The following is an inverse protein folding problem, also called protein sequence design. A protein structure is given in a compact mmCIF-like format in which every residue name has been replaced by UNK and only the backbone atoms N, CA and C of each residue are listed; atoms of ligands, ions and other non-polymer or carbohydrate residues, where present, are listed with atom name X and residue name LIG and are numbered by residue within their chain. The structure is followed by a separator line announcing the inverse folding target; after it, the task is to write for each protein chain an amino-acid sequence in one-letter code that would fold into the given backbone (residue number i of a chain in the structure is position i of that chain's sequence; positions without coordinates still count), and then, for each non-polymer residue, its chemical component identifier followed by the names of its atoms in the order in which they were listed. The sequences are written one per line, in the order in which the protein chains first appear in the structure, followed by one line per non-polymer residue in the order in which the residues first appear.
data_IF_705916103029
#
_entry.id   IF_705916103029
#
_cell.length_a   1.000
_cell.length_b   1.000
_cell.length_c   1.000
_cell.angle_alpha   90.00
_cell.angle_beta   90.00
_cell.angle_gamma   90.00
#
_symmetry.space_group_name_H-M   'P 1'
#
loop_
_entity.id
_entity.type
_entity.pdbx_description
1 polymer ?
#
# COMPACT_ATOMS: atom_id res chain seq x y z
N UNK A 1 9.46 3.66 12.62
CA UNK A 1 8.78 4.65 11.59
C UNK A 1 7.61 4.23 11.28
N UNK A 2 7.59 3.39 10.18
CA UNK A 2 6.16 3.11 9.62
C UNK A 2 4.97 2.67 10.50
N UNK A 3 5.18 2.01 11.42
CA UNK A 3 3.91 1.76 12.17
C UNK A 3 3.50 2.78 13.21
N UNK A 4 4.39 3.26 13.77
CA UNK A 4 4.33 4.64 14.79
C UNK A 4 4.35 5.66 13.61
N UNK A 5 4.67 6.27 12.60
CA UNK A 5 4.44 6.96 11.97
C UNK A 5 2.67 7.46 11.09
N UNK A 6 2.47 5.91 11.01
CA UNK A 6 1.01 6.01 10.43
C UNK A 6 0.12 5.79 11.43
N UNK A 7 0.67 5.33 12.57
CA UNK A 7 -0.37 5.77 14.03
C UNK A 7 -0.20 7.11 14.32
N UNK A 8 0.31 7.80 14.43
CA UNK A 8 0.37 9.08 14.99
C UNK A 8 -0.40 10.31 13.79
N UNK A 9 0.13 10.13 12.89
CA UNK A 9 -0.97 10.81 11.64
C UNK A 9 -2.49 10.43 11.39
N UNK A 10 -2.54 8.98 11.58
CA UNK A 10 -4.00 8.83 11.44
C UNK A 10 -4.82 9.06 12.54
N UNK A 11 -4.04 9.13 13.65
CA UNK A 11 -4.43 10.13 15.34
C UNK A 11 -4.83 11.65 15.00
N UNK A 12 -3.98 12.23 14.60
CA UNK A 12 -4.03 13.53 13.77
C UNK A 12 -4.91 14.10 13.05
N UNK A 13 -5.01 13.27 11.90
CA UNK A 13 -5.87 13.33 10.30
C UNK A 13 -8.18 13.21 11.07
N UNK A 14 -7.84 11.95 12.00
CA UNK A 14 -9.01 12.02 12.91
C UNK A 14 -9.92 12.69 13.67
N UNK A 15 -8.65 13.43 14.73
CA UNK A 15 -9.03 14.00 15.66
C UNK A 15 -9.60 15.36 14.93
N UNK A 16 -8.72 16.09 13.68
CA UNK A 16 -8.96 17.40 12.81
C UNK A 16 -10.41 16.71 12.06
N UNK A 17 -10.37 15.55 11.80
CA UNK A 17 -11.29 15.70 10.79
C UNK A 17 -12.90 15.75 11.46
N UNK A 18 -12.96 15.55 13.10
CA UNK A 18 -14.13 15.39 13.83
C UNK A 18 -14.57 16.66 13.92
N UNK A 19 -13.33 17.19 14.43
CA UNK A 19 -13.53 18.94 14.99
C UNK A 19 -14.09 19.35 13.94
N UNK A 20 -13.71 19.83 12.27
CA UNK A 20 -14.02 19.66 11.27
C UNK A 20 -15.93 19.21 10.74
N UNK A 21 -16.03 18.44 11.65
CA UNK A 21 -17.86 17.67 11.14
C UNK A 21 -17.63 17.20 9.44
N UNK A 22 -16.51 17.66 9.08
CA UNK A 22 -17.63 17.66 7.23
C UNK A 22 -17.09 15.98 6.64
N UNK A 23 -16.84 15.29 7.72
CA UNK A 23 -16.38 13.30 7.00
C UNK A 23 -15.06 14.02 6.16
N UNK A 24 -14.87 12.99 5.22
CA UNK A 24 -13.59 12.75 4.86
C UNK A 24 -13.01 11.30 4.32
N UNK A 25 -11.69 11.43 4.04
CA UNK A 25 -11.21 10.32 3.34
C UNK A 25 -9.79 10.50 3.45
N UNK A 26 -9.01 8.84 4.00
CA UNK A 26 -7.93 8.86 4.51
C UNK A 26 -7.60 7.56 3.54
N UNK A 27 -6.28 8.03 2.93
CA UNK A 27 -6.06 6.40 2.07
C UNK A 27 -4.35 6.62 2.23
N UNK A 28 -4.09 5.19 2.55
CA UNK A 28 -2.88 4.67 3.06
C UNK A 28 -2.67 3.94 2.00
N UNK A 29 -1.30 4.49 1.72
CA UNK A 29 -0.14 3.60 0.63
C UNK A 29 0.26 2.69 1.15
N UNK A 30 0.01 0.89 1.65
CA UNK A 30 0.63 -0.43 2.43
C UNK A 30 1.74 -0.90 1.21
N UNK A 31 1.05 -2.05 1.02
CA UNK A 31 2.30 -2.85 0.24
C UNK A 31 1.38 -4.41 0.01
N UNK A 32 1.47 -4.88 -1.02
CA UNK A 32 1.38 -6.56 -1.66
C UNK A 32 1.89 -7.36 -0.01
N UNK A 33 3.21 -6.88 0.15
CA UNK A 33 3.64 -7.65 0.99
C UNK A 33 2.45 -7.58 2.60
N UNK A 34 1.53 -7.19 2.43
CA UNK A 34 0.45 -7.18 3.97
C UNK A 34 0.26 -8.46 3.81
N UNK A 35 -0.23 -8.86 2.44
CA UNK A 35 -0.97 -9.97 2.08
C UNK A 35 0.15 -11.57 1.60
N UNK A 36 1.16 -10.84 1.09
CA UNK A 36 2.38 -12.39 0.35
C UNK A 36 3.81 -11.39 0.83
N UNK A 37 3.95 -11.77 2.04
CA UNK A 37 5.40 -11.14 2.49
C UNK A 37 6.04 -11.97 2.16
N UNK A 38 7.52 -11.33 1.42
CA UNK A 38 8.56 -11.98 1.26
C UNK A 38 10.04 -12.63 2.77
N UNK A 39 10.89 -13.29 1.83
CA UNK A 39 11.76 -13.72 2.81
C UNK A 39 12.59 -11.82 2.91
N UNK A 40 13.91 -12.14 3.71
CA UNK A 40 14.09 -10.88 4.61
C UNK A 40 13.46 -9.39 4.48
N UNK A 41 12.28 -9.61 4.52
CA UNK A 41 11.60 -8.18 4.72
C UNK A 41 10.50 -8.29 6.14
N UNK A 42 11.56 -8.99 7.62
CA UNK A 42 10.74 -9.25 8.36
C UNK A 42 10.16 -8.01 9.37
N UNK A 43 10.84 -6.96 9.34
CA UNK A 43 11.44 -5.63 10.37
C UNK A 43 9.76 -4.65 9.37
N UNK A 44 10.16 -4.43 8.20
CA UNK A 44 8.86 -3.98 7.14
C UNK A 44 8.00 -4.24 7.01
N UNK A 45 7.83 -6.16 6.78
CA UNK A 45 6.38 -6.48 6.58
C UNK A 45 5.63 -6.88 7.40
N UNK A 46 6.33 -6.84 8.94
CA UNK A 46 5.35 -6.69 10.45
C UNK A 46 4.90 -5.06 10.46
N UNK A 47 5.76 -3.91 10.20
CA UNK A 47 5.13 -2.92 10.09
C UNK A 47 4.39 -2.64 9.34
N UNK A 48 4.18 -3.32 8.20
CA UNK A 48 3.06 -2.58 6.97
C UNK A 48 1.89 -3.50 7.30
N UNK A 49 2.04 -4.46 8.02
CA UNK A 49 0.83 -5.65 8.67
C UNK A 49 0.07 -4.43 10.14
N UNK A 50 0.76 -3.95 10.45
CA UNK A 50 0.91 -2.87 11.62
C UNK A 50 -0.05 -2.01 11.06
N UNK A 51 0.08 -1.17 10.18
CA UNK A 51 -0.50 -0.59 9.42
C UNK A 51 -1.73 -0.61 8.51
N UNK A 52 -1.94 -2.25 8.09
CA UNK A 52 -2.86 -2.45 7.55
C UNK A 52 -3.84 -2.72 8.52
N UNK A 53 -3.55 -3.43 10.01
CA UNK A 53 -4.91 -3.45 11.13
C UNK A 53 -5.26 -2.11 11.57
N UNK A 54 -4.45 -1.21 11.59
CA UNK A 54 -4.80 0.35 12.01
C UNK A 54 -5.51 1.07 11.15
N UNK A 55 -5.40 0.55 9.40
CA UNK A 55 -6.54 1.25 8.68
C UNK A 55 -7.54 0.25 8.92
N UNK A 56 -7.82 -0.98 9.39
CA UNK A 56 -9.17 -1.51 9.22
C UNK A 56 -9.85 -1.00 10.84
N UNK A 57 -9.07 -0.62 11.88
CA UNK A 57 -9.70 -0.32 13.34
C UNK A 57 -10.23 1.49 13.17
N UNK A 58 -9.64 1.79 12.19
CA UNK A 58 -9.70 2.88 11.82
C UNK A 58 -11.05 2.99 10.87
N UNK A 59 -11.03 2.38 10.01
CA UNK A 59 -12.32 2.46 9.32
C UNK A 59 -13.61 2.16 10.08
N UNK A 60 -13.51 1.44 10.93
CA UNK A 60 -14.85 1.14 11.94
C UNK A 60 -14.87 2.47 13.10
N UNK A 61 -13.65 3.00 13.05
CA UNK A 61 -14.46 3.93 14.38
C UNK A 61 -14.41 5.21 13.70
N UNK A 62 -13.96 5.58 12.41
CA UNK A 62 -14.18 6.85 12.03
C UNK A 62 -15.39 7.31 10.84
N UNK A 63 -16.67 5.91 11.20
CA UNK A 63 -17.52 5.74 10.10
C UNK A 63 -18.60 6.62 10.82
N UNK A 64 -18.77 6.42 12.14
CA UNK A 64 -19.46 7.59 12.74
C UNK A 64 -19.13 9.11 12.53
N UNK A 65 -18.32 9.30 12.02
CA UNK A 65 -17.74 10.91 11.85
C UNK A 65 -18.04 10.79 10.83
N UNK A 66 -18.08 10.19 9.45
CA UNK A 66 -18.30 9.98 8.22
C UNK A 66 -16.91 9.83 7.34
N UNK A 67 -16.11 9.79 8.09
CA UNK A 67 -15.04 9.55 7.69
C UNK A 67 -14.47 8.55 7.15
N UNK A 68 -14.01 7.74 5.85
CA UNK A 68 -13.95 6.78 4.97
C UNK A 68 -12.34 6.31 5.11
N UNK A 69 -11.89 5.23 5.51
CA UNK A 69 -10.52 5.25 5.23
C UNK A 69 -10.10 3.79 4.83
N UNK A 70 -9.51 3.59 3.87
CA UNK A 70 -9.13 2.89 2.63
C UNK A 70 -7.58 2.65 2.52
N UNK A 71 -7.15 1.45 2.04
CA UNK A 71 -5.58 1.09 1.71
C UNK A 71 -5.45 0.81 0.10
N UNK A 72 -4.48 1.44 -0.39
CA UNK A 72 -4.03 0.45 -1.51
C UNK A 72 -2.59 -0.13 -1.11
N UNK A 73 -2.78 -1.00 -2.05
CA UNK A 73 -1.31 -2.57 -1.76
C UNK A 73 -0.62 -2.45 -3.13
N UNK A 74 0.32 -1.32 -3.65
CA UNK A 74 1.53 -1.59 -4.23
C UNK A 74 2.23 -2.68 -4.55
N UNK A 75 2.89 -3.13 -5.88
CA UNK A 75 3.91 -4.05 -6.01
C UNK A 75 4.47 -3.40 -6.83
N UNK A 76 5.71 -3.38 -6.55
CA UNK A 76 7.16 -3.12 -7.15
C UNK A 76 6.98 -1.77 -7.76
N UNK A 77 6.61 -0.70 -7.75
CA UNK A 77 6.98 0.61 -8.48
C UNK A 77 8.70 0.96 -8.64
N UNK A 78 9.04 1.24 -9.59
CA UNK A 78 10.66 1.23 -10.06
C UNK A 78 10.71 2.68 -10.12
N UNK A 79 9.96 3.32 -10.73
CA UNK A 79 10.00 4.72 -11.65
C UNK A 79 9.93 5.56 -10.53
N UNK A 80 10.79 6.47 -10.70
CA UNK A 80 10.77 7.60 -9.09
C UNK A 80 11.04 6.98 -7.76
N UNK A 81 10.78 5.80 -7.36
CA UNK A 81 11.07 5.39 -6.23
C UNK A 81 12.09 5.17 -5.43
N UNK A 82 12.43 5.73 -4.40
CA UNK A 82 13.50 6.06 -3.35
C UNK A 82 13.62 4.71 -2.70
N UNK A 83 13.02 3.51 -2.99
CA UNK A 83 12.99 2.15 -2.16
C UNK A 83 14.25 1.63 -3.04
N UNK A 84 14.14 1.71 -4.33
CA UNK A 84 15.21 0.99 -5.16
C UNK A 84 16.48 1.48 -5.32
N UNK A 85 17.21 1.61 -4.37
CA UNK A 85 18.50 2.26 -4.52
C UNK A 85 19.50 1.08 -4.76
N UNK A 86 20.39 1.59 -5.59
CA UNK A 86 21.28 0.59 -6.04
C UNK A 86 21.61 -0.78 -5.35
N UNK A 87 22.19 -0.43 -3.82
CA UNK A 87 22.22 -1.49 -2.65
C UNK A 87 21.00 -2.35 -3.09
N UNK A 88 19.40 -1.70 -3.05
CA UNK A 88 18.23 -3.07 -2.93
C UNK A 88 18.11 -3.65 -4.17
N UNK A 89 18.20 -2.92 -5.26
CA UNK A 89 18.10 -3.60 -6.31
C UNK A 89 19.36 -5.18 -5.92
N UNK A 90 20.70 -4.86 -5.82
CA UNK A 90 21.48 -5.78 -5.63
C UNK A 90 21.01 -6.68 -4.86
N UNK A 91 20.58 -6.90 -3.36
CA UNK A 91 20.33 -7.69 -2.42
C UNK A 91 18.94 -8.12 -3.13
N UNK A 92 18.04 -7.70 -3.93
CA UNK A 92 17.20 -8.33 -4.21
C UNK A 92 17.25 -9.29 -5.25
N UNK A 93 18.00 -8.63 -6.39
CA UNK A 93 18.49 -9.43 -7.24
C UNK A 93 18.99 -10.96 -6.64
N UNK A 94 20.21 -10.97 -5.78
CA UNK A 94 20.65 -11.65 -5.10
C UNK A 94 19.64 -12.41 -4.72
N UNK A 95 18.45 -12.38 -3.49
CA UNK A 95 17.75 -12.88 -3.01
C UNK A 95 16.75 -13.64 -4.33
N UNK A 96 16.79 -13.16 -5.93
CA UNK A 96 15.93 -13.92 -6.43
C UNK A 96 16.96 -14.96 -7.16
N UNK A 97 17.90 -14.87 -7.11
CA UNK A 97 19.33 -15.70 -8.03
C UNK A 97 18.97 -15.10 -9.51
N UNK A 98 19.35 -13.70 -9.71
CA UNK A 98 19.00 -13.27 -11.01
C UNK A 98 20.03 -12.00 -10.55
N UNK A 99 20.44 -11.75 -12.49
CA UNK A 99 20.78 -10.51 -12.49
C UNK A 99 20.33 -9.42 -12.00
N UNK A 100 20.96 -8.55 -11.49
CA UNK A 100 20.47 -7.15 -11.36
C UNK A 100 19.16 -6.73 -12.38
N UNK A 101 20.26 -6.16 -13.66
CA UNK A 101 19.64 -6.03 -14.82
C UNK A 101 17.91 -6.40 -15.00
N UNK A 102 17.84 -7.95 -14.58
CA UNK A 102 16.57 -8.79 -14.79
C UNK A 102 15.51 -8.52 -14.12
N UNK A 103 15.78 -7.35 -13.16
CA UNK A 103 15.23 -7.66 -11.39
C UNK A 103 13.67 -6.95 -11.87
N UNK A 104 13.63 -5.97 -12.85
CA UNK A 104 12.52 -5.21 -13.30
C UNK A 104 11.02 -6.08 -14.04
N UNK A 105 11.90 -7.18 -15.07
CA UNK A 105 11.43 -7.75 -15.91
C UNK A 105 11.35 -9.29 -15.39
N UNK A 106 11.87 -9.40 -13.91
CA UNK A 106 11.42 -10.37 -13.06
C UNK A 106 10.00 -10.01 -12.08
N UNK A 107 9.68 -8.70 -12.09
CA UNK A 107 8.50 -8.25 -11.12
C UNK A 107 7.74 -8.24 -12.21
N UNK A 108 7.89 -7.87 -13.22
CA UNK A 108 6.96 -7.43 -14.37
C UNK A 108 6.53 -9.45 -14.83
N UNK A 109 7.02 -9.92 -14.99
CA UNK A 109 6.49 -11.49 -15.50
C UNK A 109 6.07 -12.23 -14.22
N UNK A 110 6.29 -12.07 -12.60
CA UNK A 110 5.20 -12.56 -11.80
C UNK A 110 4.13 -12.17 -11.66
N UNK A 111 3.23 -11.03 -12.42
CA UNK A 111 1.85 -10.90 -12.13
C UNK A 111 1.23 -11.16 -13.14
N UNK A 112 -0.18 -11.50 -13.29
CA UNK A 112 -0.88 -11.94 -14.45
C UNK A 112 -0.97 -11.40 -15.80
N UNK A 113 -1.23 -10.17 -15.61
CA UNK A 113 -1.02 -8.90 -16.56
C UNK A 113 0.26 -8.85 -17.42
N UNK A 114 1.27 -9.14 -16.77
CA UNK A 114 2.66 -9.28 -17.46
C UNK A 114 3.10 -7.63 -17.43
N UNK A 115 2.60 -6.85 -16.27
CA UNK A 115 2.95 -5.36 -16.75
C UNK A 115 3.68 -4.69 -15.60
N UNK A 116 4.05 -3.72 -15.54
CA UNK A 116 5.13 -2.71 -14.26
C UNK A 116 4.05 -1.70 -14.30
N UNK A 117 4.04 -1.78 -12.98
CA UNK A 117 3.40 -0.78 -12.06
C UNK A 117 4.10 0.63 -12.05
N UNK A 118 3.80 1.57 -12.22
CA UNK A 118 4.02 2.72 -12.59
C UNK A 118 3.29 4.20 -11.00
N UNK A 119 3.78 4.74 -10.79
CA UNK A 119 3.44 5.80 -9.85
C UNK A 119 1.83 5.93 -10.08
N UNK A 120 1.63 6.89 -11.42
CA UNK A 120 0.57 6.63 -11.97
C UNK A 120 -0.51 6.05 -12.27
N UNK A 121 -0.41 5.06 -11.73
CA UNK A 121 -1.56 3.61 -11.60
C UNK A 121 -1.89 4.27 -10.19
N UNK A 122 -1.04 4.07 -9.48
CA UNK A 122 -1.26 3.82 -7.80
C UNK A 122 -1.91 5.24 -7.19
N UNK A 123 -1.72 6.52 -8.54
CA UNK A 123 -2.49 7.78 -8.06
C UNK A 123 -3.98 7.52 -8.77
N UNK A 124 -3.98 7.01 -9.57
CA UNK A 124 -5.48 6.98 -10.10
C UNK A 124 -6.60 6.50 -8.77
N UNK A 125 -5.95 5.11 -8.40
CA UNK A 125 -6.44 4.52 -7.52
C UNK A 125 -6.73 5.58 -6.13
N UNK A 126 -5.86 6.53 -5.74
CA UNK A 126 -5.54 7.28 -4.42
C UNK A 126 -6.28 8.10 -4.94
N UNK A 127 -6.89 9.27 -6.05
CA UNK A 127 -7.61 9.51 -6.47
C UNK A 127 -8.88 9.33 -6.38
N UNK A 128 -9.29 8.15 -7.35
CA UNK A 128 -10.85 7.54 -6.96
C UNK A 128 -10.87 7.20 -5.23
N UNK A 129 -10.67 6.69 -4.26
CA UNK A 129 -10.28 6.64 -3.21
C UNK A 129 -10.79 7.87 -2.46
N UNK A 130 -9.98 9.02 -2.48
CA UNK A 130 -10.00 10.26 -2.19
C UNK A 130 -11.30 10.96 -1.98
N UNK A 131 -11.76 10.95 -3.43
CA UNK A 131 -13.20 11.35 -4.10
C UNK A 131 -14.59 11.22 -3.46
N UNK A 132 -15.35 11.53 -4.11
CA UNK A 132 -16.71 10.98 -3.88
C UNK A 132 -17.36 9.88 -4.33
N UNK A 133 -16.64 9.44 -5.68
CA UNK A 133 -16.76 8.14 -6.42
C UNK A 133 -16.61 7.19 -5.71
N UNK A 134 -15.47 7.38 -4.90
CA UNK A 134 -16.05 6.12 -3.65
C UNK A 134 -16.66 6.37 -2.01
N UNK A 135 -17.98 7.23 -2.45
CA UNK A 135 -18.25 7.73 -0.88
C UNK A 135 -19.04 6.44 -0.26
N UNK A 136 -19.39 4.97 -0.82
CA UNK A 136 -19.76 3.94 -0.24
C UNK A 136 -18.49 2.93 -0.03
N UNK A 137 -16.84 3.50 -0.04
CA UNK A 137 -16.49 2.76 0.18
C UNK A 137 -15.52 2.86 1.35
N UNK A 138 -15.43 1.91 2.55
CA UNK A 138 -14.74 2.14 3.65
C UNK A 138 -13.86 0.71 4.24
N UNK A 139 -12.78 0.80 4.44
CA UNK A 139 -12.09 -0.54 4.92
C UNK A 139 -11.63 -1.54 3.91
N UNK A 140 -12.19 -1.18 2.80
CA UNK A 140 -10.99 -1.92 1.23
C UNK A 140 -9.65 -1.66 1.14
N UNK A 141 -9.34 -2.84 0.73
CA UNK A 141 -7.69 -3.13 0.19
C UNK A 141 -8.03 -3.02 -1.15
N UNK A 142 -7.36 -2.14 -2.27
CA UNK A 142 -7.42 -2.06 -3.46
C UNK A 142 -5.80 -2.48 -3.75
N UNK A 143 -5.29 -3.68 -4.40
CA UNK A 143 -4.35 -3.95 -4.81
C UNK A 143 -4.36 -3.19 -6.10
N UNK A 144 -2.81 -2.60 -6.62
CA UNK A 144 -2.37 -2.21 -7.65
C UNK A 144 -0.85 -2.98 -7.65
N UNK A 145 -1.00 -4.89 -8.31
CA UNK A 145 0.09 -5.40 -8.88
C UNK A 145 -0.11 -6.33 -9.83
N UNK A 146 -0.59 -5.44 -10.71
CA UNK A 146 -0.96 -6.43 -12.25
C UNK A 146 -1.13 -7.92 -11.72
N UNK A 147 -2.37 -8.24 -10.92
CA UNK A 147 -2.44 -9.45 -10.41
C UNK A 147 -1.50 -10.59 -9.64
N UNK A 148 -0.56 -10.23 -8.80
CA UNK A 148 0.26 -11.23 -8.07
C UNK A 148 -0.75 -12.02 -7.26
N UNK A 149 -0.51 -13.41 -7.82
CA UNK A 149 -1.54 -14.05 -7.30
C UNK A 149 -1.94 -14.83 -5.58
N UNK A 150 -0.30 -14.82 -5.29
CA UNK A 150 -0.07 -14.89 -3.73
C UNK A 150 -0.60 -14.19 -2.99
N UNK A 151 -0.55 -12.60 -3.62
CA UNK A 151 -1.62 -11.27 -2.86
C UNK A 151 -2.73 -11.63 -2.89
N UNK A 152 -3.84 -12.44 -3.32
CA UNK A 152 -4.99 -12.21 -3.38
C UNK A 152 -5.84 -12.86 -2.19
N UNK A 153 -6.71 -11.94 -1.88
CA UNK A 153 -7.61 -12.01 -0.74
C UNK A 153 -7.85 -13.46 -0.41
N UNK A 154 -7.90 -14.07 0.51
CA UNK A 154 -8.57 -15.63 1.40
C UNK A 154 -9.31 -15.55 2.30
#
# INVERSE_FOLDING_TARGET
VNATGHFLATRAALRLMASQRSGGSIVMVATKNVMAPGKDFAAYSAAKAAQAQLARVAAMEAGAIGVRVNMINPDAVFRNSGLWSPEVRRNRAAAHGIPEADLEEHYRTRNLLGVTIDPDDVAEVAWWLASDRSRKTTGTVVTVDGGVAAAFPR
#
